data_IF_831450401179
#
_entry.id   IF_831450401179
#
_cell.length_a   1.000
_cell.length_b   1.000
_cell.length_c   1.000
_cell.angle_alpha   90.00
_cell.angle_beta   90.00
_cell.angle_gamma   90.00
#
_symmetry.space_group_name_H-M   'P 1'
#
loop_
_entity.id
_entity.type
_entity.pdbx_description
1 polymer ?
#
# COMPACT_ATOMS: atom_id res chain seq x y z
N UNK A 1 6.58 9.56 11.89
CA UNK A 1 5.07 10.34 12.21
C UNK A 1 4.17 9.20 11.69
N UNK A 2 4.37 9.65 10.12
CA UNK A 2 3.31 8.73 9.30
C UNK A 2 3.30 7.86 9.59
N UNK A 3 4.44 7.00 9.59
CA UNK A 3 3.97 5.34 9.60
C UNK A 3 3.47 4.49 10.96
N UNK A 4 3.54 5.57 12.22
CA UNK A 4 2.80 4.84 13.48
C UNK A 4 1.15 5.57 13.11
N UNK A 5 0.67 6.72 12.19
CA UNK A 5 -0.59 7.04 11.93
C UNK A 5 -1.29 6.03 11.24
N UNK A 6 -0.17 5.68 10.23
CA UNK A 6 -0.79 4.41 9.40
C UNK A 6 -1.13 2.73 10.15
N UNK A 7 -0.22 2.63 10.99
CA UNK A 7 -0.55 1.60 12.13
C UNK A 7 -1.51 1.63 12.93
N UNK A 8 -1.87 2.84 13.26
CA UNK A 8 -2.91 2.62 14.41
C UNK A 8 -4.42 2.17 13.46
N UNK A 9 -4.76 2.42 12.11
CA UNK A 9 -5.36 1.94 11.88
C UNK A 9 -5.56 0.39 11.74
N UNK A 10 -6.24 -0.58 12.63
CA UNK A 10 -6.59 -2.08 12.24
C UNK A 10 -7.27 -2.18 10.99
N UNK A 11 -6.84 -2.41 10.41
CA UNK A 11 -6.72 -2.77 8.97
C UNK A 11 -6.83 -4.14 8.34
N UNK A 12 -7.34 -5.27 9.44
CA UNK A 12 -7.19 -6.53 9.44
C UNK A 12 -8.49 -7.08 7.91
N UNK A 13 -7.88 -7.87 7.38
CA UNK A 13 -8.09 -8.68 5.97
C UNK A 13 -8.88 -7.24 5.58
N UNK A 14 -9.84 -7.13 4.75
CA UNK A 14 -10.39 -5.83 3.82
C UNK A 14 -11.29 -5.04 4.53
N UNK A 15 -11.12 -5.01 5.98
CA UNK A 15 -11.37 -3.72 6.88
C UNK A 15 -10.92 -2.41 6.64
N UNK A 16 -11.32 -1.62 6.15
CA UNK A 16 -10.47 -0.08 5.52
C UNK A 16 -10.22 0.84 6.93
N UNK A 17 -11.27 0.93 7.67
CA UNK A 17 -11.42 1.37 8.81
C UNK A 17 -10.41 2.89 8.90
N UNK A 18 -11.24 3.66 7.88
CA UNK A 18 -10.53 4.95 7.37
C UNK A 18 -9.46 5.04 6.82
N UNK A 19 -8.94 4.18 6.66
CA UNK A 19 -7.21 4.44 6.15
C UNK A 19 -7.13 5.13 4.65
N UNK A 20 -7.75 4.65 3.79
CA UNK A 20 -8.05 5.08 2.39
C UNK A 20 -8.38 6.51 2.17
N UNK A 21 -9.79 7.10 3.13
CA UNK A 21 -9.88 8.05 3.60
C UNK A 21 -9.02 9.10 3.97
N UNK A 22 -8.05 8.53 4.84
CA UNK A 22 -7.24 9.47 5.57
C UNK A 22 -6.01 9.47 4.59
N UNK A 23 -5.65 8.45 3.82
CA UNK A 23 -4.30 8.76 2.62
C UNK A 23 -4.97 9.45 1.65
N UNK A 24 -6.28 9.62 1.21
CA UNK A 24 -6.37 10.32 0.37
C UNK A 24 -6.56 12.22 0.42
N UNK A 25 -6.71 12.14 1.93
CA UNK A 25 -6.76 13.14 2.46
C UNK A 25 -5.53 13.89 2.43
N UNK A 26 -4.38 13.25 3.32
CA UNK A 26 -2.79 13.75 3.09
C UNK A 26 -2.21 13.70 1.79
N UNK A 27 -2.73 12.84 0.87
CA UNK A 27 -2.31 12.93 -1.00
C UNK A 27 -2.91 14.20 -1.48
N UNK A 28 -4.09 14.47 -1.11
CA UNK A 28 -4.44 15.53 -1.85
C UNK A 28 -4.24 17.10 -1.14
N UNK A 29 -3.53 16.80 0.13
CA UNK A 29 -2.65 17.86 0.72
C UNK A 29 -1.24 18.48 0.41
N UNK A 30 -0.77 17.64 -0.55
CA UNK A 30 0.27 17.42 -1.15
C UNK A 30 0.27 17.84 -2.83
N UNK A 31 -1.20 17.64 -3.26
CA UNK A 31 -1.37 18.00 -4.74
C UNK A 31 -1.72 17.21 -5.52
N UNK A 32 -1.87 15.82 -4.81
CA UNK A 32 -2.34 14.65 -5.66
C UNK A 32 -4.27 14.48 -6.15
N UNK A 33 -4.68 13.93 -7.45
CA UNK A 33 -6.02 14.03 -7.68
C UNK A 33 -5.60 12.28 -6.69
N UNK A 34 -6.92 12.40 -6.32
CA UNK A 34 -7.31 11.13 -5.71
C UNK A 34 -8.36 10.61 -6.20
N UNK A 35 -8.88 9.13 -6.47
CA UNK A 35 -9.92 8.37 -6.49
C UNK A 35 -9.93 7.26 -5.93
N UNK A 36 -11.05 6.90 -5.30
CA UNK A 36 -11.87 5.81 -4.33
C UNK A 36 -12.00 4.75 -5.39
N UNK A 37 -11.69 3.74 -5.11
CA UNK A 37 -11.99 2.64 -6.06
C UNK A 37 -12.55 1.44 -5.36
N UNK A 38 -13.83 1.07 -5.30
CA UNK A 38 -14.43 0.09 -4.60
C UNK A 38 -13.97 -1.43 -5.48
N UNK A 39 -13.99 -2.51 -5.05
CA UNK A 39 -13.90 -3.88 -5.07
C UNK A 39 -14.36 -4.75 -4.50
N UNK A 40 -14.95 -6.05 -4.81
CA UNK A 40 -14.77 -7.12 -4.09
C UNK A 40 -14.51 -7.16 -2.88
N UNK A 41 -14.55 -7.50 -1.67
CA UNK A 41 -14.04 -8.11 -0.61
C UNK A 41 -14.65 -9.26 -0.15
N UNK A 42 -13.80 -9.27 1.11
CA UNK A 42 -14.05 -10.99 1.62
C UNK A 42 -15.75 -10.52 2.38
N UNK A 43 -16.04 -12.22 1.78
CA UNK A 43 -17.99 -12.45 2.20
C UNK A 43 -18.88 -11.12 1.13
N UNK A 44 -19.96 -10.26 2.07
CA UNK A 44 -20.49 -9.34 1.21
C UNK A 44 -19.83 -7.90 1.48
N UNK A 45 -18.89 -7.62 2.02
CA UNK A 45 -17.74 -6.47 2.36
C UNK A 45 -17.61 -5.97 0.79
N UNK A 46 -17.69 -4.66 0.77
CA UNK A 46 -16.49 -4.36 -0.32
C UNK A 46 -15.22 -3.68 0.22
N UNK A 47 -13.95 -3.88 -0.40
CA UNK A 47 -12.75 -3.11 0.08
C UNK A 47 -12.77 -2.12 -0.74
N UNK A 48 -11.97 -0.63 -0.24
CA UNK A 48 -11.66 0.16 -0.72
C UNK A 48 -10.35 0.14 -1.32
N UNK A 49 -10.26 0.56 -2.41
CA UNK A 49 -8.95 1.06 -3.17
C UNK A 49 -8.83 2.38 -3.65
N UNK A 50 -7.58 3.23 -3.58
CA UNK A 50 -6.73 4.30 -3.53
C UNK A 50 -6.25 4.14 -4.94
N UNK A 51 -6.55 5.40 -6.51
CA UNK A 51 -5.51 5.91 -6.91
C UNK A 51 -5.31 6.96 -6.82
N UNK A 52 -3.81 7.74 -6.95
CA UNK A 52 -3.86 8.82 -6.44
C UNK A 52 -2.51 9.39 -7.17
N UNK A 53 -2.82 10.42 -8.28
CA UNK A 53 -1.70 10.83 -9.36
C UNK A 53 -1.37 12.53 -9.41
N UNK A 54 -0.21 12.98 -9.46
CA UNK A 54 0.18 14.26 -9.22
C UNK A 54 0.66 13.84 -11.14
N UNK A 55 0.69 15.42 -11.64
CA UNK A 55 1.19 15.40 -13.02
C UNK A 55 0.52 14.92 -13.88
N UNK A 56 0.52 15.27 -14.71
CA UNK A 56 0.02 14.38 -16.30
C UNK A 56 0.71 14.30 -17.78
N UNK A 57 2.15 14.52 -17.63
CA UNK A 57 3.42 14.36 -18.59
C UNK A 57 3.86 12.63 -18.51
N UNK A 58 4.75 12.11 -19.18
CA UNK A 58 5.39 11.07 -19.49
C UNK A 58 6.73 11.22 -18.87
N UNK A 59 7.46 10.81 -18.31
CA UNK A 59 7.47 9.38 -17.80
C UNK A 59 6.42 8.84 -16.71
N UNK A 60 5.38 8.26 -16.64
CA UNK A 60 5.10 8.33 -15.46
C UNK A 60 5.74 6.92 -14.67
N UNK A 61 5.68 7.40 -13.02
CA UNK A 61 6.32 6.48 -12.50
C UNK A 61 5.05 6.14 -11.20
N UNK A 62 4.60 5.06 -10.55
CA UNK A 62 3.69 4.62 -9.84
C UNK A 62 4.17 3.49 -8.45
N UNK A 63 3.84 4.05 -7.77
CA UNK A 63 4.35 3.01 -6.19
C UNK A 63 2.97 2.39 -6.27
N UNK A 64 2.94 1.11 -5.61
CA UNK A 64 1.86 -0.19 -5.68
C UNK A 64 2.20 -0.46 -3.72
N UNK A 65 1.12 -0.21 -3.01
CA UNK A 65 0.73 -1.35 -1.84
C UNK A 65 -0.16 -1.36 -1.37
N UNK A 66 -0.34 -2.05 -0.18
CA UNK A 66 -1.36 -2.41 0.38
C UNK A 66 -1.80 -2.00 1.42
N UNK A 67 -2.70 -1.57 2.48
CA UNK A 67 -2.91 -1.31 3.50
C UNK A 67 -3.31 -2.34 4.40
N UNK A 68 -4.05 -3.45 3.99
CA UNK A 68 -4.41 -4.40 4.79
C UNK A 68 -3.47 -5.25 5.70
N UNK A 69 -3.80 -6.13 6.69
CA UNK A 69 -2.55 -6.94 7.18
C UNK A 69 -3.31 -8.01 7.73
N UNK A 70 -2.58 -9.08 7.89
CA UNK A 70 -2.89 -10.98 7.89
C UNK A 70 -3.47 -10.79 9.49
N UNK A 71 -4.46 -11.34 9.53
CA UNK A 71 -5.40 -11.79 11.13
C UNK A 71 -4.48 -12.39 11.92
N UNK A 72 -3.94 -12.51 11.96
CA UNK A 72 -2.98 -13.16 12.96
C UNK A 72 -2.40 -12.28 13.82
N UNK A 73 -2.84 -11.83 15.04
CA UNK A 73 -2.38 -10.96 15.99
C UNK A 73 -1.59 -11.82 17.61
N UNK A 74 -1.99 -13.11 17.53
CA UNK A 74 -1.25 -13.92 18.94
C UNK A 74 0.05 -13.43 18.98
N UNK A 75 0.56 -13.53 20.90
CA UNK A 75 1.98 -13.41 20.84
C UNK A 75 2.12 -12.26 20.98
N UNK A 76 2.01 -11.21 20.98
CA UNK A 76 2.19 -9.59 20.89
C UNK A 76 2.72 -9.69 21.78
N UNK A 77 3.85 -8.83 22.68
CA UNK A 77 4.11 -8.31 23.60
C UNK A 77 3.91 -7.12 23.72
N UNK A 78 3.42 -6.18 22.77
CA UNK A 78 2.89 -4.94 22.64
C UNK A 78 1.76 -4.69 21.54
N UNK A 79 0.98 -4.18 21.93
CA UNK A 79 -0.72 -4.47 21.29
C UNK A 79 -0.08 -4.23 19.79
N UNK A 80 -0.33 -4.36 18.88
CA UNK A 80 -0.12 -4.57 17.55
C UNK A 80 -0.37 -3.25 16.41
N UNK A 81 -1.14 -2.70 16.96
CA UNK A 81 -1.96 -1.29 16.45
C UNK A 81 -1.28 -0.04 17.16
N UNK A 82 -0.83 -0.25 18.82
CA UNK A 82 0.15 1.00 19.23
C UNK A 82 0.39 1.76 18.42
N UNK A 83 1.33 1.11 17.45
CA UNK A 83 2.71 1.90 16.81
C UNK A 83 3.92 2.50 17.78
N UNK A 84 4.16 1.72 18.70
CA UNK A 84 5.24 2.42 19.66
C UNK A 84 6.67 2.14 18.68
N UNK A 85 7.74 3.47 19.23
CA UNK A 85 8.95 3.26 18.99
C UNK A 85 9.75 2.88 20.00
N UNK A 86 10.75 2.11 20.37
CA UNK A 86 11.70 1.39 21.34
C UNK A 86 12.83 0.74 20.87
N UNK A 87 13.72 1.62 21.12
CA UNK A 87 15.37 1.53 20.72
C UNK A 87 15.48 1.58 19.41
N UNK A 88 14.96 2.75 18.85
CA UNK A 88 15.40 2.73 16.93
C UNK A 88 14.21 2.19 16.24
N UNK A 89 13.15 1.19 16.75
CA UNK A 89 12.47 0.41 16.11
C UNK A 89 10.81 0.42 16.28
N UNK A 90 10.32 0.64 15.24
CA UNK A 90 8.75 0.82 14.99
C UNK A 90 8.26 -0.29 15.03
N UNK A 91 7.42 -0.84 15.97
CA UNK A 91 6.94 -2.06 16.58
C UNK A 91 5.19 -1.98 16.55
N UNK A 92 4.83 -2.66 15.57
CA UNK A 92 3.24 -2.44 15.53
C UNK A 92 2.76 -3.76 14.07
N UNK A 93 1.86 -3.91 13.79
CA UNK A 93 1.33 -5.10 12.96
C UNK A 93 1.54 -3.96 11.13
N UNK A 94 1.88 -4.42 10.63
CA UNK A 94 1.99 -3.36 9.35
C UNK A 94 3.18 -2.58 9.00
N UNK A 95 3.97 -2.54 9.97
CA UNK A 95 5.58 -1.89 10.11
C UNK A 95 6.19 -1.97 8.73
N UNK A 96 6.75 -3.41 8.71
CA UNK A 96 7.75 -3.79 7.47
C UNK A 96 6.42 -4.01 6.57
N UNK A 97 5.35 -4.81 6.19
CA UNK A 97 4.09 -5.11 5.44
C UNK A 97 3.22 -4.79 5.91
N UNK A 98 2.88 -3.25 4.90
CA UNK A 98 3.72 -3.04 4.17
C UNK A 98 3.19 -1.45 4.36
N UNK A 99 3.09 -0.52 5.83
CA UNK A 99 2.38 0.45 5.65
C UNK A 99 3.74 1.33 5.90
N UNK A 100 4.93 0.67 6.58
CA UNK A 100 6.02 1.38 6.62
C UNK A 100 6.58 2.09 5.18
N UNK A 101 6.70 1.15 4.07
CA UNK A 101 6.46 1.77 2.59
C UNK A 101 5.69 2.00 2.16
N UNK A 102 4.96 2.23 2.38
CA UNK A 102 3.93 3.39 2.08
C UNK A 102 3.95 4.92 2.60
N UNK A 103 4.44 4.62 3.71
CA UNK A 103 4.85 6.28 4.46
C UNK A 103 6.01 6.50 3.98
N UNK A 104 6.87 5.94 3.62
CA UNK A 104 8.49 6.18 3.33
C UNK A 104 7.89 6.81 1.98
N UNK A 105 7.36 6.17 0.90
CA UNK A 105 6.93 6.50 -0.65
C UNK A 105 6.23 8.34 -0.07
N UNK A 106 5.69 8.11 0.33
CA UNK A 106 4.57 9.50 0.57
C UNK A 106 6.00 10.66 1.28
N UNK A 107 6.70 10.37 2.47
CA UNK A 107 7.34 11.28 2.63
C UNK A 107 8.34 11.90 1.81
N UNK A 108 8.88 10.60 0.71
CA UNK A 108 9.61 11.24 -0.58
C UNK A 108 9.44 11.64 -1.37
N UNK A 109 8.17 11.30 -1.81
CA UNK A 109 7.83 12.25 -2.95
C UNK A 109 7.01 13.62 -2.46
N UNK A 110 6.42 13.50 -1.62
CA UNK A 110 6.08 15.15 -1.00
C UNK A 110 7.44 16.00 -0.77
N UNK A 111 8.39 15.46 -0.50
CA UNK A 111 9.62 16.07 -0.24
C UNK A 111 10.16 16.82 -1.93
N UNK A 112 10.20 15.33 -2.66
CA UNK A 112 10.52 15.71 -3.75
C UNK A 112 9.82 16.59 -4.85
N UNK A 113 8.23 16.89 -5.11
CA UNK A 113 7.29 17.98 -5.33
C UNK A 113 7.68 19.14 -4.76
N UNK A 114 8.04 19.01 -3.43
CA UNK A 114 8.09 20.74 -2.83
C UNK A 114 9.71 20.88 -3.37
N UNK A 115 10.64 20.65 -3.43
CA UNK A 115 11.93 20.93 -4.21
C UNK A 115 12.35 21.16 -5.11
N UNK A 116 11.75 20.16 -6.11
CA UNK A 116 11.85 20.01 -7.68
C UNK A 116 11.64 20.25 -8.58
N UNK A 117 11.55 20.93 -9.53
CA UNK A 117 10.59 21.34 -10.96
C UNK A 117 10.84 19.77 -11.88
N UNK A 118 9.98 19.30 -12.45
CA UNK A 118 10.30 18.01 -13.03
C UNK A 118 9.04 17.92 -13.66
N UNK A 119 9.21 17.25 -14.86
CA UNK A 119 8.28 16.70 -16.30
C UNK A 119 8.14 15.73 -16.10
N UNK A 120 6.94 14.92 -15.63
CA UNK A 120 6.36 13.47 -15.59
C UNK A 120 5.27 13.83 -14.94
N UNK A 121 4.47 12.81 -14.64
CA UNK A 121 3.75 12.19 -13.21
C UNK A 121 3.94 10.78 -12.34
N UNK A 122 3.44 11.21 -11.07
CA UNK A 122 4.00 9.98 -10.38
C UNK A 122 2.71 9.24 -9.42
N UNK A 123 2.20 8.32 -9.46
CA UNK A 123 1.02 7.82 -8.54
C UNK A 123 1.56 6.77 -7.43
N UNK A 124 0.17 6.90 -6.99
CA UNK A 124 0.47 5.88 -5.97
C UNK A 124 -0.82 4.80 -6.14
N UNK A 125 -0.93 3.63 -6.20
CA UNK A 125 -1.95 2.56 -6.20
C UNK A 125 -2.02 2.36 -4.63
N UNK A 126 -2.82 1.98 -3.48
CA UNK A 126 -2.99 1.14 -2.23
C UNK A 126 -4.42 0.35 -2.60
N UNK A 127 -3.92 -0.63 -2.59
CA UNK A 127 -4.69 -1.77 -2.21
C UNK A 127 -5.21 -2.32 -0.82
N UNK A 128 -6.33 -2.71 -0.42
CA UNK A 128 -7.16 -3.02 0.60
C UNK A 128 -7.14 -4.06 0.89
N UNK A 129 -6.90 -5.22 -0.24
CA UNK A 129 -7.11 -6.62 0.25
C UNK A 129 -5.73 -7.44 -0.25
N UNK A 130 -4.56 -7.25 -0.17
CA UNK A 130 -3.95 -8.14 -0.77
C UNK A 130 -3.55 -9.65 -0.06
N UNK A 131 -3.69 -9.43 1.30
CA UNK A 131 -3.49 -10.19 2.05
C UNK A 131 -4.51 -11.35 2.06
N UNK A 132 -5.49 -11.33 1.61
CA UNK A 132 -6.56 -11.60 1.36
C UNK A 132 -7.11 -12.41 0.12
N UNK A 133 -8.03 -11.57 -0.51
CA UNK A 133 -8.82 -11.94 -1.55
C UNK A 133 -8.53 -11.59 -3.04
N UNK A 134 -7.54 -10.47 -3.06
CA UNK A 134 -6.55 -9.72 -3.94
C UNK A 134 -7.71 -9.33 -5.21
N UNK A 135 -8.62 -8.71 -4.84
CA UNK A 135 -9.51 -8.46 -5.78
C UNK A 135 -9.32 -6.79 -6.18
N UNK A 136 -8.40 -6.10 -4.97
CA UNK A 136 -8.25 -4.71 -4.74
C UNK A 136 -6.98 -4.24 -5.99
N UNK A 137 -6.13 -4.58 -6.36
CA UNK A 137 -4.92 -4.19 -7.44
C UNK A 137 -5.81 -4.87 -8.58
N UNK A 138 -6.74 -5.78 -9.22
CA UNK A 138 -7.25 -5.88 -10.43
C UNK A 138 -8.51 -5.15 -10.89
N UNK A 139 -8.92 -4.15 -9.99
CA UNK A 139 -10.31 -3.55 -10.29
C UNK A 139 -9.92 -2.19 -10.07
N UNK A 140 -8.44 -1.70 -9.46
CA UNK A 140 -7.73 -0.27 -9.94
C UNK A 140 -7.27 -0.56 -11.30
N UNK A 141 -6.71 -1.83 -11.85
CA UNK A 141 -6.36 -1.51 -13.31
C UNK A 141 -7.23 -1.26 -13.99
N UNK A 142 -8.45 -2.28 -13.83
CA UNK A 142 -9.42 -2.26 -14.43
C UNK A 142 -9.99 -0.60 -14.70
N UNK A 143 -10.10 0.09 -13.70
CA UNK A 143 -10.55 1.22 -13.85
C UNK A 143 -9.29 2.04 -14.70
N UNK A 144 -7.87 2.19 -14.21
CA UNK A 144 -6.90 2.86 -15.01
C UNK A 144 -7.00 2.57 -16.88
N UNK A 145 -7.19 1.32 -17.35
CA UNK A 145 -7.38 0.87 -18.48
C UNK A 145 -8.66 1.75 -19.04
N UNK A 146 -9.82 1.59 -18.31
CA UNK A 146 -10.96 2.47 -19.31
C UNK A 146 -10.54 3.72 -18.82
N UNK A 147 -9.97 4.55 -18.47
CA UNK A 147 -9.51 5.99 -18.63
C UNK A 147 -8.16 5.95 -20.04
N UNK A 148 -7.71 4.86 -20.16
CA UNK A 148 -6.47 4.80 -21.21
C UNK A 148 -4.97 5.66 -20.47
N UNK A 149 -5.11 4.97 -18.80
CA UNK A 149 -3.97 5.80 -18.15
C UNK A 149 -2.56 4.56 -18.49
N UNK A 150 -1.60 4.98 -18.69
CA UNK A 150 -0.56 4.43 -18.74
C UNK A 150 0.80 4.85 -17.73
N UNK A 151 1.28 4.09 -16.98
CA UNK A 151 2.02 3.53 -15.84
C UNK A 151 3.05 3.12 -17.39
N UNK A 152 4.90 3.82 -16.63
CA UNK A 152 5.64 3.82 -17.41
C UNK A 152 6.71 2.68 -16.82
N UNK A 153 6.62 3.02 -15.31
CA UNK A 153 7.52 2.20 -14.12
C UNK A 153 6.70 1.94 -13.13
N UNK A 154 6.84 0.88 -12.21
CA UNK A 154 5.97 0.45 -11.24
C UNK A 154 6.87 -0.06 -9.76
N UNK A 155 6.93 0.53 -8.44
CA UNK A 155 7.56 -0.05 -7.48
C UNK A 155 6.78 -0.46 -6.85
N UNK A 156 6.86 -1.80 -6.84
CA UNK A 156 6.52 -2.38 -5.75
C UNK A 156 7.10 -2.29 -3.71
N UNK A 157 6.01 -1.53 -3.28
CA UNK A 157 6.68 -1.24 -1.94
C UNK A 157 6.86 -2.52 -0.76
N UNK A 158 6.99 -3.61 -1.00
CA UNK A 158 7.06 -4.80 0.09
C UNK A 158 8.17 -5.20 0.28
N UNK A 159 8.06 -5.73 1.67
CA UNK A 159 9.89 -5.88 2.27
C UNK A 159 10.59 -6.68 1.59
N UNK A 160 11.79 -6.95 0.66
CA UNK A 160 12.75 -7.64 0.08
C UNK A 160 14.20 -7.38 0.39
N UNK A 161 14.51 -6.49 1.41
CA UNK A 161 15.83 -6.30 2.19
C UNK A 161 15.79 -7.51 2.73
N UNK A 162 16.86 -8.33 2.80
CA UNK A 162 18.02 -9.52 3.55
C UNK A 162 18.59 -9.09 4.70
N UNK A 163 19.46 -8.18 4.50
CA UNK A 163 20.50 -8.00 5.58
C UNK A 163 20.76 -6.60 6.25
N UNK A 164 20.27 -5.85 5.45
CA UNK A 164 20.42 -4.44 4.99
C UNK A 164 19.33 -3.91 4.37
N UNK A 165 19.14 -2.34 4.45
CA UNK A 165 17.71 -1.99 3.89
C UNK A 165 18.54 -1.62 2.47
N UNK A 166 17.97 -2.04 1.49
CA UNK A 166 17.76 -1.62 -0.16
C UNK A 166 18.93 -2.74 -0.31
N UNK A 167 19.51 -3.93 0.23
CA UNK A 167 20.69 -4.82 -0.41
C UNK A 167 19.52 -6.12 -1.35
N UNK A 168 18.26 -5.57 -1.49
CA UNK A 168 18.01 -6.43 -2.73
C UNK A 168 17.16 -5.83 -3.14
N UNK A 169 16.56 -6.09 -4.64
CA UNK A 169 15.34 -5.62 -5.29
C UNK A 169 15.25 -6.82 -6.38
N UNK A 170 14.58 -7.27 -6.13
CA UNK A 170 12.88 -8.21 -6.87
C UNK A 170 12.60 -7.97 -8.72
N UNK A 171 13.16 -8.36 -9.29
CA UNK A 171 12.33 -8.30 -10.54
C UNK A 171 11.60 -9.01 -11.13
N UNK A 172 10.96 -9.83 -10.58
CA UNK A 172 9.64 -10.81 -10.78
C UNK A 172 9.53 -11.47 -9.79
N UNK A 173 8.24 -11.72 -9.78
CA UNK A 173 7.47 -13.23 -8.79
C UNK A 173 7.56 -14.52 -9.23
N UNK A 174 8.03 -15.44 -7.91
CA UNK A 174 7.31 -16.99 -8.45
C UNK A 174 5.80 -17.02 -8.46
N UNK A 175 4.79 -18.25 -8.75
CA UNK A 175 3.75 -18.19 -8.23
C UNK A 175 3.75 -19.41 -7.46
N UNK A 176 2.41 -19.03 -7.11
CA UNK A 176 2.04 -19.63 -5.52
C UNK A 176 0.81 -21.02 -5.87
N UNK A 177 0.98 -21.86 -5.10
CA UNK A 177 -0.36 -22.98 -5.22
C UNK A 177 -0.12 -23.74 -3.63
N UNK A 178 -1.96 -23.58 -3.35
CA UNK A 178 -1.94 -24.27 -1.75
C UNK A 178 -3.07 -25.24 -2.79
N UNK A 179 -3.09 -26.53 -2.21
CA UNK A 179 -3.75 -27.62 -2.02
C UNK A 179 -4.67 -27.97 -0.73
N UNK A 180 -5.93 -28.61 -0.86
CA UNK A 180 -5.92 -29.14 0.60
C UNK A 180 -6.26 -30.73 -0.18
N UNK A 181 -5.74 -31.84 0.94
CA UNK A 181 -6.02 -33.57 0.34
C UNK A 181 -6.94 -33.86 1.56
N UNK A 182 -8.07 -34.31 1.60
CA UNK A 182 -8.76 -34.98 2.52
C UNK A 182 -9.12 -36.58 1.93
N UNK A 183 -8.44 -37.09 3.15
CA UNK A 183 -8.69 -38.85 2.96
C UNK A 183 -9.93 -39.38 3.89
N UNK A 184 -10.67 -39.93 3.38
CA UNK A 184 -12.10 -40.24 4.16
C UNK A 184 -11.67 -42.09 4.68
#
# INVERSE_FOLDING_TARGET
>A
KLAQELIRFPTVKTEDKGIIKFLSKKLTAIGFKCTIIKSKGTGTKSALNLYARFGKSKPHINFLGHTDVVANLNNWKIPPFKAVVKKGYLNGRGSQDMKGGIACWISAVSRFIKNKKFKGSISIIISADEETTGYGCPAVMKHLKKRGEKINFSVVGEPSSNKSVGDEIRIGRRGSMNGIITVY
#
